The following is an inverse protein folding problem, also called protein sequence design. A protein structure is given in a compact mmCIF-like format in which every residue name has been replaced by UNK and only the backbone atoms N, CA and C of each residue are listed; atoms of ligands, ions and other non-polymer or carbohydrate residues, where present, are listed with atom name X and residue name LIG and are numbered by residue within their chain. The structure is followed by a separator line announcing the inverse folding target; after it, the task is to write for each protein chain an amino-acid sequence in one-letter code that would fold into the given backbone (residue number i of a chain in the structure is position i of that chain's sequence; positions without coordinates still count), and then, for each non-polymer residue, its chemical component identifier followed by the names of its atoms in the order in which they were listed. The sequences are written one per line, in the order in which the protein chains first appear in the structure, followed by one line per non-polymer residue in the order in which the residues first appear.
data_IF_386568001939
#
_entry.id   IF_386568001939
#
_cell.length_a   1.000
_cell.length_b   1.000
_cell.length_c   1.000
_cell.angle_alpha   90.00
_cell.angle_beta   90.00
_cell.angle_gamma   90.00
#
_symmetry.space_group_name_H-M   'P 1'
#
loop_
_entity.id
_entity.type
_entity.pdbx_description
1 polymer ?
#
# COMPACT_ATOMS: atom_id res chain seq x y z
N UNK A 1 -24.13 -2.28 3.52
CA UNK A 1 -24.00 -1.16 3.65
C UNK A 1 -25.00 0.16 3.25
N UNK A 2 -25.66 1.04 3.32
CA UNK A 2 -26.83 1.22 3.68
C UNK A 2 -26.81 1.85 2.08
N UNK A 3 -25.98 1.42 0.92
CA UNK A 3 -26.26 1.65 -0.10
C UNK A 3 -26.06 0.42 -0.83
N UNK A 4 -26.18 -0.56 -0.18
CA UNK A 4 -26.64 -1.84 -1.01
C UNK A 4 -27.96 -2.35 -0.31
N UNK A 5 -28.41 -1.76 0.91
CA UNK A 5 -29.86 -1.84 1.51
C UNK A 5 -30.33 -1.12 2.17
N UNK A 6 -30.99 0.04 1.71
CA UNK A 6 -31.21 1.38 1.48
C UNK A 6 -32.74 1.25 2.43
N UNK A 7 -33.21 -0.16 2.62
CA UNK A 7 -34.47 -0.56 3.35
C UNK A 7 -33.78 -0.27 4.64
N UNK A 8 -33.08 -1.42 4.49
CA UNK A 8 -32.27 -1.69 6.15
C UNK A 8 -31.49 -0.46 6.93
N UNK A 9 -31.21 0.55 5.89
CA UNK A 9 -30.54 1.66 6.61
C UNK A 9 -31.70 2.99 7.59
N UNK A 10 -33.30 2.89 6.17
CA UNK A 10 -34.40 3.19 6.44
C UNK A 10 -34.97 2.86 7.78
N UNK A 11 -35.18 1.43 8.31
CA UNK A 11 -35.56 1.18 9.62
C UNK A 11 -34.52 1.83 10.39
N UNK A 12 -33.68 1.36 10.58
CA UNK A 12 -32.00 2.31 11.52
C UNK A 12 -32.40 3.25 11.48
N UNK A 13 -32.70 4.75 10.70
CA UNK A 13 -32.94 5.69 10.75
C UNK A 13 -34.10 5.49 11.61
N UNK A 14 -35.53 4.95 11.66
CA UNK A 14 -35.99 5.18 12.21
C UNK A 14 -36.33 4.82 13.45
N UNK A 15 -35.62 3.64 13.99
CA UNK A 15 -35.09 3.32 15.09
C UNK A 15 -34.56 4.12 16.13
N UNK A 16 -33.47 4.88 15.77
CA UNK A 16 -32.68 5.87 15.90
C UNK A 16 -33.16 6.56 16.64
N UNK A 17 -33.68 7.82 15.59
CA UNK A 17 -34.95 8.74 15.86
C UNK A 17 -36.19 8.46 16.86
N UNK A 18 -36.44 7.77 16.74
CA UNK A 18 -37.64 7.19 18.09
C UNK A 18 -37.16 7.23 19.38
N UNK A 19 -35.83 6.98 19.18
CA UNK A 19 -34.93 6.68 20.76
C UNK A 19 -34.16 8.10 21.29
N UNK A 20 -34.55 8.82 19.91
CA UNK A 20 -33.64 10.43 20.58
C UNK A 20 -34.95 11.18 20.99
N UNK A 21 -36.19 10.59 20.04
CA UNK A 21 -37.20 11.37 20.73
C UNK A 21 -37.98 11.03 21.97
N UNK A 22 -37.50 9.91 22.70
CA UNK A 22 -38.10 9.34 23.98
C UNK A 22 -37.16 9.57 24.81
N UNK A 23 -35.68 10.22 24.46
CA UNK A 23 -34.50 10.41 25.77
C UNK A 23 -35.10 11.69 25.21
N UNK A 24 -35.89 13.06 24.97
CA UNK A 24 -35.95 14.15 24.75
C UNK A 24 -34.93 14.78 24.19
N UNK A 25 -34.15 14.19 23.17
CA UNK A 25 -32.77 14.67 22.91
C UNK A 25 -33.65 15.55 21.55
N UNK A 26 -34.28 15.13 20.38
CA UNK A 26 -35.64 16.06 19.72
C UNK A 26 -36.77 15.84 19.70
N UNK A 27 -37.73 17.00 19.16
CA UNK A 27 -39.13 17.07 19.70
C UNK A 27 -40.05 15.88 18.47
N UNK A 28 -41.02 15.58 18.79
CA UNK A 28 -41.60 14.99 17.42
C UNK A 28 -41.79 15.48 16.35
N UNK A 29 -41.78 16.66 16.04
CA UNK A 29 -42.02 17.40 14.68
C UNK A 29 -40.51 17.15 14.17
N UNK A 30 -39.09 17.37 14.88
CA UNK A 30 -38.20 17.01 14.32
C UNK A 30 -38.02 15.73 14.21
N UNK A 31 -38.24 14.45 14.55
CA UNK A 31 -38.01 13.47 14.39
C UNK A 31 -38.87 13.03 12.68
N UNK A 32 -40.22 13.42 12.78
CA UNK A 32 -41.01 12.91 11.76
C UNK A 32 -40.47 13.90 10.72
N UNK A 33 -40.05 14.75 10.59
CA UNK A 33 -39.07 16.03 8.94
C UNK A 33 -38.23 15.35 9.23
N UNK A 34 -37.35 14.55 10.06
CA UNK A 34 -36.29 13.76 9.75
C UNK A 34 -36.31 12.33 8.58
N UNK A 35 -37.77 11.84 8.94
CA UNK A 35 -37.96 10.60 9.01
C UNK A 35 -38.51 11.15 7.02
N UNK A 36 -39.21 11.80 7.24
CA UNK A 36 -39.71 12.40 5.86
C UNK A 36 -38.35 12.46 4.63
N UNK A 37 -37.48 13.09 5.03
CA UNK A 37 -36.38 13.14 4.53
C UNK A 37 -35.60 12.08 3.70
N UNK A 38 -35.42 12.15 2.55
CA UNK A 38 -34.62 11.22 1.69
C UNK A 38 -33.58 10.54 2.05
N UNK A 39 -32.74 9.03 2.46
CA UNK A 39 -31.40 9.55 3.21
C UNK A 39 -31.01 9.87 1.83
N UNK A 40 -29.96 10.53 1.88
CA UNK A 40 -28.53 11.11 1.05
C UNK A 40 -27.63 10.39 1.25
N UNK A 41 -26.82 9.50 0.99
CA UNK A 41 -25.41 8.53 0.89
C UNK A 41 -24.21 9.32 0.47
N UNK A 42 -23.45 10.05 0.84
CA UNK A 42 -22.11 10.39 0.36
C UNK A 42 -21.89 9.35 -0.99
N UNK A 43 -22.02 9.73 -2.17
CA UNK A 43 -21.12 8.43 -3.17
C UNK A 43 -19.25 8.47 -3.49
N UNK A 44 -18.77 9.92 -2.49
CA UNK A 44 -17.07 9.62 -2.35
C UNK A 44 -16.88 8.30 -2.12
N UNK A 45 -16.05 7.49 -3.01
CA UNK A 45 -15.27 6.26 -2.98
C UNK A 45 -14.45 7.04 -1.92
N UNK A 46 -13.93 6.06 -0.35
CA UNK A 46 -12.98 6.33 -0.35
C UNK A 46 -11.65 6.19 -0.99
N UNK A 47 -10.74 7.19 -1.08
CA UNK A 47 -9.58 6.45 -1.27
C UNK A 47 -8.86 5.02 -1.17
N UNK A 48 -8.22 4.09 -1.54
CA UNK A 48 -7.77 3.16 -1.33
C UNK A 48 -6.22 3.24 -1.84
N UNK A 49 -5.94 2.16 -1.26
CA UNK A 49 -4.17 1.81 -1.68
C UNK A 49 -4.01 1.63 -3.21
N UNK A 50 -5.22 1.08 -4.28
CA UNK A 50 -5.09 1.09 -5.69
C UNK A 50 -5.32 2.80 -5.98
N UNK A 51 -5.52 3.61 -5.74
CA UNK A 51 -5.92 5.05 -5.86
C UNK A 51 -4.44 5.26 -5.94
N UNK A 52 -3.84 5.51 -5.05
CA UNK A 52 -1.93 6.03 -4.97
C UNK A 52 -1.45 5.64 -6.06
N UNK A 53 -0.67 6.23 -6.45
CA UNK A 53 0.50 6.57 -7.68
C UNK A 53 1.42 5.40 -7.82
N UNK A 54 1.56 5.27 -6.20
CA UNK A 54 2.52 3.88 -6.08
C UNK A 54 2.14 2.92 -5.01
N UNK A 55 1.00 2.19 -5.45
CA UNK A 55 0.34 1.57 -4.89
C UNK A 55 1.46 0.11 -3.79
N UNK A 56 1.96 -0.41 -4.36
CA UNK A 56 3.08 -1.03 -4.30
C UNK A 56 4.43 -0.73 -3.24
N UNK A 57 4.54 0.75 -3.04
CA UNK A 57 6.09 0.99 -2.43
C UNK A 57 4.73 1.62 -0.71
N UNK A 58 3.59 2.44 -1.23
CA UNK A 58 2.73 2.96 -0.17
C UNK A 58 2.24 1.44 0.73
N UNK A 59 1.91 0.28 -0.26
CA UNK A 59 1.54 -0.43 0.58
C UNK A 59 2.79 -1.28 1.79
N UNK A 60 4.05 -1.42 1.25
CA UNK A 60 5.31 -1.21 1.68
C UNK A 60 5.56 -0.68 3.13
N UNK A 61 5.60 0.97 2.71
CA UNK A 61 5.93 2.10 3.92
C UNK A 61 4.87 1.78 4.90
N UNK A 62 3.59 1.70 4.76
CA UNK A 62 2.25 1.05 5.48
C UNK A 62 2.55 -0.10 6.72
N UNK A 63 2.69 -0.95 5.61
CA UNK A 63 2.85 -2.34 6.63
C UNK A 63 4.04 -2.67 7.26
N UNK A 64 4.99 -2.50 6.96
CA UNK A 64 6.44 -2.59 7.02
C UNK A 64 7.01 -1.56 8.46
N UNK A 65 6.53 -0.51 7.94
CA UNK A 65 7.23 0.97 8.46
C UNK A 65 6.35 1.32 9.75
N UNK A 66 5.64 1.32 8.92
CA UNK A 66 4.36 2.73 10.14
C UNK A 66 3.28 1.75 11.08
N UNK A 67 2.67 1.13 10.94
CA UNK A 67 1.68 -0.04 11.34
C UNK A 67 2.46 -0.83 12.29
N UNK A 68 3.58 -1.15 12.07
CA UNK A 68 4.76 -1.72 13.36
C UNK A 68 4.77 -0.63 13.98
N UNK A 69 5.53 0.29 13.47
CA UNK A 69 5.91 1.65 15.02
C UNK A 69 4.68 2.51 15.42
N UNK A 70 3.76 2.70 14.79
CA UNK A 70 2.50 3.87 15.28
C UNK A 70 1.39 3.10 15.65
N UNK A 71 1.20 1.87 15.05
CA UNK A 71 -0.08 1.19 15.52
C UNK A 71 -1.59 1.80 14.53
N UNK A 72 -2.52 0.99 14.57
CA UNK A 72 -3.47 1.63 13.91
C UNK A 72 -4.03 2.62 13.45
N UNK A 73 -4.35 3.06 15.13
CA UNK A 73 -5.06 4.58 15.79
C UNK A 73 -4.04 5.17 14.91
N UNK A 74 -3.41 5.52 15.51
CA UNK A 74 -2.41 6.79 14.46
C UNK A 74 -2.02 6.58 13.80
N UNK A 75 -1.75 5.75 12.80
CA UNK A 75 -1.67 5.39 10.92
C UNK A 75 -3.03 6.09 10.07
N UNK A 76 -4.29 5.52 11.15
CA UNK A 76 -5.37 5.83 10.22
C UNK A 76 -6.09 7.25 11.12
N UNK A 77 -6.27 7.42 11.93
CA UNK A 77 -7.01 8.48 12.24
C UNK A 77 -5.75 9.85 12.93
N UNK A 78 -4.39 9.64 13.45
CA UNK A 78 -3.55 10.62 14.07
C UNK A 78 -3.09 11.90 12.90
N UNK A 79 -3.85 11.68 11.47
CA UNK A 79 -3.40 12.85 10.61
C UNK A 79 -1.98 12.93 10.22
N UNK A 80 -1.04 11.49 10.09
CA UNK A 80 -0.23 11.55 9.46
C UNK A 80 0.68 12.27 8.33
N UNK A 81 1.59 12.69 8.37
CA UNK A 81 2.12 13.21 7.17
C UNK A 81 3.15 12.72 7.16
N UNK A 82 3.66 11.97 6.03
CA UNK A 82 4.46 10.97 5.76
C UNK A 82 5.67 11.84 4.61
N UNK A 83 6.35 11.88 4.66
CA UNK A 83 7.67 12.20 3.35
C UNK A 83 8.10 11.07 3.36
N UNK A 84 8.32 11.04 2.12
CA UNK A 84 9.37 9.65 1.40
C UNK A 84 10.62 9.80 0.52
N UNK A 85 10.96 8.86 -0.11
CA UNK A 85 12.46 9.29 -0.88
C UNK A 85 11.44 8.66 -2.08
N UNK A 86 10.18 8.56 -2.79
CA UNK A 86 10.12 8.29 -3.92
C UNK A 86 9.94 9.11 -4.49
N UNK A 87 10.30 8.95 -6.29
CA UNK A 87 10.49 9.97 -7.25
C UNK A 87 9.10 9.44 -8.31
N UNK A 88 8.05 10.19 -8.54
CA UNK A 88 7.14 10.06 -8.86
C UNK A 88 7.16 9.48 -10.56
N UNK A 89 8.37 10.31 -11.20
CA UNK A 89 8.60 10.16 -12.48
C UNK A 89 9.35 8.63 -12.71
N UNK A 90 10.14 8.20 -11.96
CA UNK A 90 11.19 7.04 -11.92
C UNK A 90 9.78 5.63 -11.89
N UNK A 91 9.02 6.11 -10.58
CA UNK A 91 7.68 5.40 -9.92
C UNK A 91 6.93 5.05 -11.42
N UNK A 92 6.90 6.18 -12.39
CA UNK A 92 5.55 5.84 -13.45
C UNK A 92 6.79 5.09 -14.53
N UNK A 93 8.02 4.91 -14.52
CA UNK A 93 8.66 4.63 -15.68
C UNK A 93 8.71 2.90 -15.16
N UNK A 94 9.40 2.58 -14.12
CA UNK A 94 9.22 1.24 -13.29
C UNK A 94 7.58 0.61 -13.33
N UNK A 95 6.60 1.12 -13.66
CA UNK A 95 5.58 0.97 -13.52
C UNK A 95 5.05 0.56 -15.03
N UNK A 96 5.49 0.94 -15.82
CA UNK A 96 5.86 1.39 -17.58
C UNK A 96 6.46 -0.01 -18.05
N UNK A 97 7.60 -0.01 -17.81
CA UNK A 97 8.41 -1.12 -17.45
C UNK A 97 7.84 -2.78 -17.06
N UNK A 98 7.43 -2.53 -16.04
CA UNK A 98 6.87 -4.21 -15.51
C UNK A 98 5.45 -4.16 -16.02
N UNK A 99 5.01 -3.66 -16.25
CA UNK A 99 3.12 -3.98 -17.43
C UNK A 99 3.75 -4.80 -18.62
N UNK A 100 4.86 -4.47 -19.11
CA UNK A 100 5.22 -5.15 -20.25
C UNK A 100 5.60 -6.19 -20.39
N UNK A 101 6.16 -6.55 -18.84
CA UNK A 101 6.67 -8.04 -18.83
C UNK A 101 6.03 -9.26 -19.29
N UNK A 102 6.45 -10.87 -19.93
CA UNK A 102 5.57 -11.43 -20.38
C UNK A 102 5.41 -12.35 -18.90
N UNK A 103 6.12 -12.43 -18.16
CA UNK A 103 5.33 -12.68 -16.53
C UNK A 103 5.52 -11.68 -15.68
N UNK A 104 5.36 -12.50 -14.28
CA UNK A 104 5.51 -11.42 -13.05
C UNK A 104 6.57 -10.98 -12.61
N UNK A 105 6.44 -10.09 -12.35
CA UNK A 105 8.38 -9.89 -12.06
C UNK A 105 8.06 -8.59 -11.06
N UNK A 106 9.58 -7.69 -10.59
CA UNK A 106 9.07 -7.06 -9.55
C UNK A 106 10.30 -5.93 -9.86
N UNK A 107 10.19 -4.52 -10.00
CA UNK A 107 11.11 -3.47 -10.07
C UNK A 107 11.54 -2.78 -8.48
N UNK A 108 13.11 -2.41 -8.60
CA UNK A 108 13.18 -1.32 -7.70
C UNK A 108 14.19 -1.18 -8.27
N UNK A 109 14.05 0.26 -7.94
CA UNK A 109 15.13 1.53 -8.10
C UNK A 109 15.53 2.26 -6.62
N UNK A 110 17.21 2.04 -6.37
CA UNK A 110 17.64 2.65 -5.36
C UNK A 110 19.35 3.60 -5.45
N UNK A 111 19.03 5.17 -5.07
CA UNK A 111 20.04 5.63 -5.32
C UNK A 111 21.00 5.28 -4.96
N UNK A 112 22.17 5.15 -5.79
CA UNK A 112 23.53 4.49 -5.34
C UNK A 112 24.14 5.13 -3.99
N UNK A 113 23.75 6.33 -3.87
CA UNK A 113 25.51 7.13 -3.43
C UNK A 113 24.30 7.25 -1.60
N UNK A 114 22.98 7.36 -1.58
CA UNK A 114 22.66 7.34 -0.49
C UNK A 114 21.21 6.08 0.01
N UNK A 115 21.35 4.96 -0.92
CA UNK A 115 20.60 3.75 -0.65
C UNK A 115 18.96 4.02 -0.65
N UNK A 116 18.46 5.41 -1.15
CA UNK A 116 17.34 5.30 -0.70
C UNK A 116 16.55 4.65 -1.86
N UNK A 117 15.32 4.25 -1.61
CA UNK A 117 14.81 3.85 -2.62
C UNK A 117 13.54 4.48 -3.21
N UNK A 118 13.69 4.97 -4.85
CA UNK A 118 13.38 6.17 -5.29
C UNK A 118 12.00 5.48 -6.00
N UNK A 119 12.08 3.64 -6.64
CA UNK A 119 10.98 3.31 -6.97
C UNK A 119 10.57 2.19 -6.79
N UNK A 120 9.58 1.27 -6.46
CA UNK A 120 9.15 0.13 -5.75
C UNK A 120 8.17 -0.68 -7.03
N UNK A 121 8.23 -1.31 -7.37
CA UNK A 121 6.88 -2.02 -7.98
C UNK A 121 6.89 -3.60 -8.01
N UNK A 122 6.03 -4.53 -7.69
CA UNK A 122 6.02 -5.67 -6.82
C UNK A 122 5.37 -6.58 -7.39
N UNK A 123 4.57 -6.35 -8.89
CA UNK A 123 3.93 -6.97 -10.03
C UNK A 123 3.54 -5.90 -11.22
N UNK A 124 2.65 -6.54 -11.85
CA UNK A 124 2.16 -5.93 -12.98
C UNK A 124 1.39 -5.21 -13.28
N UNK A 125 0.28 -5.53 -12.20
CA UNK A 125 -1.01 -4.58 -11.79
C UNK A 125 -1.25 -5.17 -10.34
N UNK A 126 -1.40 -3.95 -9.39
CA UNK A 126 -1.61 -4.09 -8.15
C UNK A 126 -3.35 -4.66 -7.73
N UNK A 127 -3.93 -4.23 -9.01
CA UNK A 127 -5.54 -4.69 -8.50
C UNK A 127 -5.55 -6.34 -8.60
N UNK A 128 -5.15 -6.72 -9.39
CA UNK A 128 -4.73 -8.14 -9.71
C UNK A 128 -4.35 -9.03 -8.58
N UNK A 129 -3.04 -8.48 -8.52
CA UNK A 129 -2.00 -9.11 -7.56
C UNK A 129 -1.61 -7.72 -6.47
N UNK A 130 -1.89 -8.11 -5.04
CA UNK A 130 -1.25 -6.95 -4.22
C UNK A 130 -0.11 -7.57 -3.71
N UNK A 131 0.17 -9.10 -4.00
CA UNK A 131 1.14 -9.85 -3.59
C UNK A 131 2.94 -9.06 -3.96
N UNK A 132 4.06 -8.00 -3.34
CA UNK A 132 5.16 -7.43 -3.68
C UNK A 132 5.80 -8.25 -3.86
N UNK A 133 6.13 -8.94 -5.06
CA UNK A 133 7.34 -9.51 -5.42
C UNK A 133 8.86 -8.83 -5.28
N UNK A 134 9.35 -7.56 -4.39
CA UNK A 134 10.41 -7.13 -4.24
C UNK A 134 10.52 -7.26 -2.87
N UNK A 135 9.81 -7.35 -1.70
CA UNK A 135 9.84 -7.75 -0.80
C UNK A 135 9.42 -9.05 0.24
N UNK A 136 8.30 -9.67 -0.76
CA UNK A 136 7.94 -11.09 -0.13
C UNK A 136 8.24 -12.23 -0.64
N UNK A 137 8.83 -12.19 -2.40
CA UNK A 137 8.67 -13.41 -2.87
C UNK A 137 10.65 -13.93 -2.40
N UNK A 138 10.40 -15.04 -2.32
CA UNK A 138 11.66 -15.79 -1.68
C UNK A 138 12.17 -16.57 -2.82
N UNK A 139 13.07 -16.01 -3.53
CA UNK A 139 13.82 -16.56 -4.51
C UNK A 139 15.20 -16.85 -4.63
N UNK A 140 15.86 -18.27 -4.98
CA UNK A 140 17.26 -18.20 -5.37
C UNK A 140 17.69 -17.17 -5.85
N UNK A 141 19.21 -16.72 -5.56
CA UNK A 141 19.48 -15.27 -5.96
C UNK A 141 20.33 -15.75 -7.46
N UNK A 142 21.05 -17.10 -7.60
CA UNK A 142 21.68 -17.60 -8.53
C UNK A 142 22.68 -16.25 -8.90
N UNK A 143 22.85 -16.32 -10.26
CA UNK A 143 24.26 -15.57 -10.34
C UNK A 143 24.15 -13.99 -9.61
N UNK A 144 23.21 -13.55 -9.42
CA UNK A 144 22.98 -12.39 -8.51
C UNK A 144 23.71 -11.95 -7.20
N UNK A 145 24.02 -13.12 -7.45
CA UNK A 145 25.10 -13.22 -5.70
C UNK A 145 26.44 -13.32 -5.68
N UNK A 146 27.00 -13.69 -7.01
CA UNK A 146 28.60 -13.53 -7.08
C UNK A 146 28.98 -12.12 -7.27
N UNK A 147 28.32 -10.85 -6.88
CA UNK A 147 28.82 -9.31 -6.25
C UNK A 147 29.46 -9.60 -4.70
N UNK A 148 28.14 -10.19 -4.40
CA UNK A 148 28.61 -10.27 -2.84
C UNK A 148 30.20 -11.56 -2.70
N UNK A 149 30.40 -12.28 -3.26
CA UNK A 149 31.27 -13.29 -3.16
C UNK A 149 32.48 -12.61 -3.54
N UNK A 150 32.55 -12.20 -4.88
CA UNK A 150 33.88 -10.75 -5.31
C UNK A 150 33.96 -9.72 -4.18
N UNK A 151 32.99 -8.96 -3.71
CA UNK A 151 33.08 -8.04 -2.56
C UNK A 151 33.36 -8.57 -1.38
N UNK A 152 33.26 -9.93 -1.07
CA UNK A 152 34.02 -10.77 0.09
C UNK A 152 35.46 -10.88 -0.39
N UNK A 153 35.63 -11.31 -1.46
CA UNK A 153 37.46 -12.15 -2.17
C UNK A 153 38.13 -11.19 -2.29
N UNK A 154 37.68 -10.01 -2.52
CA UNK A 154 38.62 -8.88 -2.69
C UNK A 154 38.55 -7.75 -0.89
N UNK A 155 38.02 -8.12 0.18
CA UNK A 155 38.19 -7.59 1.18
C UNK A 155 39.11 -8.76 1.72
N UNK A 156 39.00 -9.90 1.12
CA UNK A 156 40.01 -10.62 1.90
C UNK A 156 41.17 -10.91 1.17
N UNK A 157 41.71 -9.98 0.23
CA UNK A 157 42.90 -9.42 -0.61
C UNK A 157 43.01 -10.00 -1.92
N UNK A 158 41.67 -11.33 -1.90
CA UNK A 158 42.03 -11.62 -3.10
C UNK A 158 42.11 -10.26 -4.73
N UNK A 159 42.76 -10.53 -5.48
CA UNK A 159 42.93 -9.68 -6.87
C UNK A 159 42.13 -10.49 -7.94
N UNK A 160 41.23 -9.28 -8.61
CA UNK A 160 40.80 -9.33 -10.17
C UNK A 160 41.49 -10.37 -10.89
N UNK A 161 42.82 -10.13 -10.64
CA UNK A 161 43.34 -11.27 -12.03
C UNK A 161 43.96 -12.14 -10.95
N UNK A 162 43.93 -12.81 -9.69
CA UNK A 162 44.36 -14.07 -9.44
C UNK A 162 43.35 -15.12 -9.89
N UNK A 163 44.28 -16.20 -9.72
CA UNK A 163 43.47 -17.69 -10.51
C UNK A 163 43.26 -18.24 -9.17
N UNK A 164 41.95 -18.64 -9.77
CA UNK A 164 41.26 -19.85 -9.03
C UNK A 164 41.25 -21.32 -9.74
N UNK A 165 41.10 -22.13 -8.39
CA UNK A 165 41.09 -23.76 -8.93
C UNK A 165 39.81 -23.90 -9.56
N UNK A 166 39.16 -24.55 -11.20
CA UNK A 166 37.77 -24.33 -10.31
C UNK A 166 37.72 -26.49 -11.32
N UNK A 167 37.57 -26.53 -9.83
CA UNK A 167 37.63 -28.09 -10.11
C UNK A 167 36.62 -28.54 -8.96
N UNK A 168 36.17 -29.62 -9.35
CA UNK A 168 34.92 -30.25 -8.64
C UNK A 168 35.74 -30.37 -7.19
#
# INVERSE_FOLDING_TARGET
TPLSHPDRAKLRQSYVLGRMEELGWITQDEARKALDTELAFSKKKQPTLSDNPAPYFVSYILFNHLLPKYGPEIVYQGGLKIYTTLDLWLQNAAENATSKLKSEGALVAVDPDTGEILAMVGGKDFNISKFNRAVQAYREPGSAFKPIVYTAALGKGIRPIDRALDAP
#
